data_IF_809271083648
#
_entry.id   IF_809271083648
#
_cell.length_a   1.000
_cell.length_b   1.000
_cell.length_c   1.000
_cell.angle_alpha   90.00
_cell.angle_beta   90.00
_cell.angle_gamma   90.00
#
_symmetry.space_group_name_H-M   'P 1'
#
loop_
_entity.id
_entity.type
_entity.pdbx_description
1 polymer ?
#
# COMPACT_ATOMS: atom_id res chain seq x y z
N UNK A 1 12.50 2.11 -1.50
CA UNK A 1 12.73 1.46 -0.54
C UNK A 1 12.55 -0.18 -0.47
N UNK A 2 13.20 -0.89 0.48
CA UNK A 2 13.38 -2.01 0.82
C UNK A 2 12.51 -2.81 1.87
N UNK A 3 11.16 -3.46 1.18
CA UNK A 3 10.34 -4.42 2.31
C UNK A 3 10.12 -5.69 2.17
N UNK A 4 11.34 -6.26 3.46
CA UNK A 4 11.37 -7.47 3.69
C UNK A 4 10.22 -8.09 4.57
N UNK A 5 10.03 -9.49 4.19
CA UNK A 5 8.87 -10.52 4.72
C UNK A 5 9.59 -11.76 5.33
N UNK A 6 9.00 -12.80 5.83
CA UNK A 6 9.81 -13.56 6.42
C UNK A 6 10.19 -14.70 5.66
N UNK A 7 9.32 -14.46 4.14
CA UNK A 7 9.70 -15.47 3.22
C UNK A 7 10.46 -14.21 2.09
N UNK A 8 10.19 -12.77 1.47
CA UNK A 8 10.58 -12.34 0.60
C UNK A 8 10.75 -11.07 1.09
N UNK A 9 11.75 -10.60 -0.23
CA UNK A 9 12.53 -9.15 -0.18
C UNK A 9 11.58 -8.27 -1.63
N UNK A 10 10.80 -7.54 -1.29
CA UNK A 10 10.47 -6.50 -2.17
C UNK A 10 11.65 -5.33 -2.05
N UNK A 11 11.97 -5.11 -3.56
CA UNK A 11 12.56 -3.70 -3.97
C UNK A 11 11.75 -2.77 -4.56
N UNK A 12 11.96 -1.85 -4.35
CA UNK A 12 11.51 -0.29 -5.20
C UNK A 12 11.81 -0.81 -6.93
N UNK A 13 10.75 -0.63 -8.05
CA UNK A 13 11.13 -0.96 -9.54
C UNK A 13 11.45 0.45 -9.46
N UNK A 14 12.49 0.88 -10.05
CA UNK A 14 12.47 2.51 -10.20
C UNK A 14 12.20 2.75 -11.48
N UNK A 15 11.99 1.71 -12.48
CA UNK A 15 11.43 2.19 -13.59
C UNK A 15 9.52 2.17 -13.93
N UNK A 16 8.81 1.39 -12.89
CA UNK A 16 7.86 1.52 -12.87
C UNK A 16 7.37 2.28 -11.39
N UNK A 17 8.05 3.20 -10.96
CA UNK A 17 7.62 4.21 -10.15
C UNK A 17 7.82 5.51 -10.49
N UNK A 18 7.19 6.21 -9.76
CA UNK A 18 7.26 7.79 -9.69
C UNK A 18 7.13 8.62 -8.76
N UNK A 19 7.19 9.88 -8.51
CA UNK A 19 7.10 10.38 -7.19
C UNK A 19 5.66 10.51 -6.31
N UNK A 20 4.82 9.76 -6.86
CA UNK A 20 3.35 9.37 -6.16
C UNK A 20 2.66 8.13 -6.43
N UNK A 21 3.71 7.20 -7.10
CA UNK A 21 3.12 5.45 -7.05
C UNK A 21 4.64 5.19 -6.78
N UNK A 22 4.82 4.10 -5.65
CA UNK A 22 5.63 3.29 -5.54
C UNK A 22 5.71 2.18 -6.25
N UNK A 23 6.30 1.42 -6.88
CA UNK A 23 6.19 -0.46 -7.20
C UNK A 23 6.85 -0.70 -6.52
N UNK A 24 6.57 -1.88 -5.88
CA UNK A 24 7.53 -2.59 -5.40
C UNK A 24 7.21 -4.16 -5.96
N UNK A 25 8.85 -4.33 -6.51
CA UNK A 25 8.62 -6.38 -6.92
C UNK A 25 9.43 -7.19 -6.09
N UNK A 26 9.37 -8.28 -5.87
CA UNK A 26 9.93 -9.60 -5.42
C UNK A 26 9.32 -10.95 -6.50
N UNK A 27 10.31 -11.61 -6.98
CA UNK A 27 10.23 -12.96 -7.65
C UNK A 27 10.31 -13.99 -6.21
N UNK A 28 9.27 -14.67 -6.75
CA UNK A 28 9.45 -16.25 -5.36
C UNK A 28 8.93 -17.35 -6.33
N UNK A 29 9.63 -18.27 -6.60
CA UNK A 29 9.14 -19.47 -7.66
C UNK A 29 9.20 -19.34 -8.96
N UNK A 30 7.94 -19.52 -9.68
CA UNK A 30 7.61 -18.77 -11.07
C UNK A 30 6.79 -17.57 -11.16
N UNK A 31 6.71 -16.89 -9.96
CA UNK A 31 5.94 -15.74 -10.29
C UNK A 31 6.69 -14.88 -9.79
N UNK A 32 6.20 -13.69 -10.21
CA UNK A 32 6.22 -12.24 -9.44
C UNK A 32 5.25 -11.80 -8.76
N UNK A 33 5.94 -10.74 -7.74
CA UNK A 33 4.74 -10.03 -7.05
C UNK A 33 5.20 -9.04 -6.81
N UNK A 34 3.70 -8.07 -7.19
CA UNK A 34 3.87 -6.26 -6.72
C UNK A 34 3.20 -6.12 -5.79
N UNK A 35 3.86 -4.87 -5.19
CA UNK A 35 3.11 -3.97 -3.49
C UNK A 35 3.16 -2.73 -4.64
N UNK A 36 2.29 -2.26 -4.82
CA UNK A 36 1.68 -0.65 -5.22
C UNK A 36 1.25 0.01 -4.24
N UNK A 37 2.10 0.81 -4.00
CA UNK A 37 2.07 1.82 -3.19
C UNK A 37 1.41 3.44 -3.71
N UNK A 38 0.62 3.73 -3.46
CA UNK A 38 -0.28 4.75 -4.38
C UNK A 38 -0.62 5.93 -3.36
N UNK A 39 0.18 7.05 -3.25
CA UNK A 39 0.03 8.67 -3.17
C UNK A 39 -0.81 9.33 -3.68
N UNK A 40 -1.60 9.14 -4.45
CA UNK A 40 -2.12 10.50 -5.58
C UNK A 40 -3.92 9.93 -4.78
N UNK A 41 -3.85 9.35 -4.00
CA UNK A 41 -5.60 9.93 -3.53
C UNK A 41 -4.86 10.90 -2.50
N UNK A 42 -5.01 12.25 -3.19
CA UNK A 42 -5.81 13.47 -3.14
C UNK A 42 -7.17 13.52 -3.35
N UNK A 43 -7.84 14.11 -2.67
CA UNK A 43 -7.65 15.17 -1.61
C UNK A 43 -6.66 14.41 -0.80
N UNK A 44 -6.21 15.59 -0.01
CA UNK A 44 -5.23 15.23 1.29
C UNK A 44 -6.56 14.57 2.42
N UNK A 45 -5.71 13.29 3.07
CA UNK A 45 -6.35 13.24 3.95
C UNK A 45 -7.17 14.09 5.25
N UNK A 46 -6.57 15.67 5.09
CA UNK A 46 -6.97 16.93 5.97
C UNK A 46 -8.52 17.29 4.93
N UNK A 47 -8.31 17.61 3.96
CA UNK A 47 -9.36 17.39 3.14
C UNK A 47 -10.30 16.58 3.00
N UNK A 48 -10.13 15.44 3.21
CA UNK A 48 -11.37 14.11 3.68
C UNK A 48 -11.82 14.12 5.04
N UNK A 49 -10.80 14.93 5.61
CA UNK A 49 -11.66 15.06 7.15
C UNK A 49 -12.30 16.33 7.52
N UNK A 50 -12.00 17.58 6.68
CA UNK A 50 -12.61 18.87 6.50
C UNK A 50 -14.22 18.27 5.99
N UNK A 51 -13.90 17.86 4.70
CA UNK A 51 -15.52 17.25 4.29
C UNK A 51 -16.39 16.50 4.81
N UNK A 52 -15.54 15.35 6.20
CA UNK A 52 -16.26 14.79 7.17
C UNK A 52 -16.88 15.77 8.00
N UNK A 53 -15.84 17.02 8.88
CA UNK A 53 -16.44 17.28 9.73
C UNK A 53 -17.17 18.40 9.36
N UNK A 54 -17.56 18.93 8.03
CA UNK A 54 -18.43 19.90 7.28
C UNK A 54 -19.87 18.97 6.65
N UNK A 55 -20.09 17.71 7.54
CA UNK A 55 -20.91 16.46 6.98
C UNK A 55 -21.19 16.79 5.70
N UNK A 56 -20.75 17.10 4.82
CA UNK A 56 -20.59 16.45 3.29
C UNK A 56 -20.45 14.93 2.53
N UNK A 57 -19.57 14.34 4.02
CA UNK A 57 -19.07 13.09 3.67
C UNK A 57 -19.14 12.30 5.01
N UNK A 58 -19.74 10.73 4.64
CA UNK A 58 -19.77 9.52 5.76
C UNK A 58 -18.45 9.05 5.38
N UNK A 59 -17.57 9.30 6.75
CA UNK A 59 -16.20 8.72 6.57
C UNK A 59 -16.39 6.97 7.19
N UNK A 60 -16.28 6.16 6.15
CA UNK A 60 -16.50 4.79 6.00
C UNK A 60 -14.55 4.41 6.10
N UNK A 61 -14.72 4.14 7.43
CA UNK A 61 -13.43 3.55 8.40
C UNK A 61 -12.95 2.19 7.78
N UNK A 62 -13.62 1.52 7.41
CA UNK A 62 -13.05 0.25 6.85
C UNK A 62 -11.95 0.47 5.67
N UNK A 63 -12.26 1.46 5.00
CA UNK A 63 -11.57 2.35 3.83
C UNK A 63 -9.97 2.67 4.09
N UNK A 64 -10.17 3.01 5.55
CA UNK A 64 -8.67 2.95 5.52
C UNK A 64 -8.30 2.14 6.54
N UNK A 65 -8.36 0.79 6.62
CA UNK A 65 -8.22 0.12 7.29
C UNK A 65 -7.48 -0.68 7.10
N UNK A 66 -6.86 -1.32 5.55
CA UNK A 66 -5.88 -1.74 4.49
C UNK A 66 -4.55 -0.92 4.41
N UNK A 67 -4.52 0.26 5.05
CA UNK A 67 -3.16 0.93 4.65
C UNK A 67 -1.73 0.61 5.21
N UNK A 68 -1.40 0.25 6.23
CA UNK A 68 -1.06 -0.48 6.97
C UNK A 68 0.23 -1.50 6.26
N UNK A 69 1.59 -1.29 5.44
CA UNK A 69 2.44 -2.13 5.19
C UNK A 69 2.74 -3.18 5.83
N UNK A 70 2.45 -3.37 7.75
CA UNK A 70 2.78 -4.34 7.95
C UNK A 70 2.25 -5.11 7.98
N UNK A 71 0.24 -5.02 7.64
CA UNK A 71 -0.47 -5.67 7.79
C UNK A 71 -0.62 -6.77 6.34
N UNK A 72 0.38 -5.91 5.43
CA UNK A 72 0.30 -6.75 3.83
C UNK A 72 1.33 -7.35 4.34
N UNK A 73 2.48 -6.62 5.04
CA UNK A 73 3.34 -8.05 5.43
C UNK A 73 3.31 -9.87 6.19
N UNK A 74 2.09 -9.27 7.19
CA UNK A 74 1.61 -10.37 7.57
C UNK A 74 0.87 -11.45 6.96
N UNK A 75 0.19 -10.71 6.27
CA UNK A 75 -0.68 -11.47 5.46
C UNK A 75 0.28 -12.23 4.51
N UNK A 76 0.90 -11.74 3.68
CA UNK A 76 2.42 -12.54 3.01
C UNK A 76 3.03 -14.05 3.77
N UNK A 77 3.32 -13.91 5.21
CA UNK A 77 3.68 -14.31 6.03
C UNK A 77 2.87 -15.49 6.33
N UNK A 78 1.69 -15.37 6.72
CA UNK A 78 0.94 -16.29 6.99
C UNK A 78 -0.07 -17.27 5.85
N UNK A 79 0.03 -16.25 4.51
CA UNK A 79 -0.39 -16.96 3.29
C UNK A 79 0.34 -17.79 1.97
N UNK A 80 1.48 -17.33 1.93
CA UNK A 80 2.59 -17.27 0.73
C UNK A 80 2.89 -18.88 1.44
N UNK A 81 2.62 -19.58 0.58
CA UNK A 81 3.99 -21.13 1.10
C UNK A 81 4.95 -20.72 0.68
#
# INVERSE_FOLDING_TARGET
MILATDKMVFVTDQDNSNEYIESLITEYGTNQYCIKIDRTLNPPYYQLFHEWKEGKRKLNRELFSSSKLGKIVNYINENIQ
#
